data_IF_476705520261
#
_entry.id   IF_476705520261
#
_cell.length_a   1.000
_cell.length_b   1.000
_cell.length_c   1.000
_cell.angle_alpha   90.00
_cell.angle_beta   90.00
_cell.angle_gamma   90.00
#
_symmetry.space_group_name_H-M   'P 1'
#
loop_
_entity.id
_entity.type
_entity.pdbx_description
1 polymer ?
#
# COMPACT_ATOMS: atom_id res chain seq x y z
N UNK A 1 -2.61 7.47 0.60
CA UNK A 1 -2.28 6.47 -0.75
C UNK A 1 -3.79 6.94 -1.51
N UNK A 2 -4.99 6.65 -1.32
CA UNK A 2 -6.03 6.78 -2.28
C UNK A 2 -6.29 8.10 -3.12
N UNK A 3 -5.80 9.02 -2.56
CA UNK A 3 -5.89 10.59 -3.02
C UNK A 3 -5.42 11.02 -3.91
N UNK A 4 -4.27 10.35 -4.10
CA UNK A 4 -2.83 10.16 -4.89
C UNK A 4 -3.56 9.71 -6.15
N UNK A 5 -4.10 8.06 -5.97
CA UNK A 5 -4.42 7.56 -7.15
C UNK A 5 -5.79 8.05 -7.59
N UNK A 6 -6.59 8.59 -6.63
CA UNK A 6 -7.56 9.52 -7.24
C UNK A 6 -7.65 9.93 -8.35
N UNK A 7 -6.41 11.50 -7.99
CA UNK A 7 -5.57 12.13 -8.98
C UNK A 7 -5.47 11.63 -10.25
N UNK A 8 -4.40 10.40 -9.79
CA UNK A 8 -3.80 10.21 -11.03
C UNK A 8 -5.15 9.63 -12.34
N UNK A 9 -5.70 9.43 -11.80
CA UNK A 9 -7.35 9.16 -12.44
C UNK A 9 -7.92 10.36 -13.01
N UNK A 10 -7.22 10.84 -12.39
CA UNK A 10 -8.06 12.59 -13.25
C UNK A 10 -9.56 12.40 -12.98
N UNK A 11 -9.64 12.36 -11.46
CA UNK A 11 -11.17 12.25 -11.02
C UNK A 11 -11.17 13.99 -10.77
N UNK A 12 -12.93 14.64 -10.58
CA UNK A 12 -13.06 15.53 -9.65
C UNK A 12 -12.63 16.08 -8.62
N UNK A 13 -12.57 17.58 -7.72
CA UNK A 13 -11.78 17.48 -6.69
C UNK A 13 -12.83 17.00 -5.59
N UNK A 14 -13.78 17.22 -6.24
CA UNK A 14 -15.01 16.77 -5.42
C UNK A 14 -15.36 15.07 -4.98
N UNK A 15 -14.77 14.21 -6.36
CA UNK A 15 -14.64 12.80 -6.03
C UNK A 15 -14.00 12.69 -4.76
N UNK A 16 -12.67 13.54 -5.26
CA UNK A 16 -11.45 13.05 -4.59
C UNK A 16 -11.83 13.56 -3.24
N UNK A 17 -12.64 14.88 -2.76
CA UNK A 17 -13.09 14.53 -1.34
C UNK A 17 -13.83 13.47 -0.87
N UNK A 18 -14.78 13.11 -1.49
CA UNK A 18 -15.64 11.96 -1.20
C UNK A 18 -14.82 10.62 -0.93
N UNK A 19 -13.79 10.58 -1.66
CA UNK A 19 -12.93 8.94 -1.55
C UNK A 19 -11.99 9.19 -0.36
N UNK A 20 -11.63 10.44 -0.40
CA UNK A 20 -10.83 11.08 0.52
C UNK A 20 -11.29 10.96 2.24
N UNK A 21 -12.77 11.41 2.47
CA UNK A 21 -13.49 10.76 3.48
C UNK A 21 -13.89 9.51 3.82
N UNK A 22 -13.95 8.85 2.55
CA UNK A 22 -14.21 7.04 2.16
C UNK A 22 -13.38 6.71 2.98
N UNK A 23 -12.08 6.56 2.69
CA UNK A 23 -10.84 6.62 3.14
C UNK A 23 -10.35 6.77 4.61
N UNK A 24 -10.81 7.90 5.00
CA UNK A 24 -10.59 7.84 6.95
C UNK A 24 -11.77 7.35 7.41
N UNK A 25 -12.79 7.08 6.80
CA UNK A 25 -14.07 6.39 7.48
C UNK A 25 -14.49 4.68 7.25
N UNK A 26 -13.27 4.29 6.75
CA UNK A 26 -13.90 2.96 6.16
C UNK A 26 -13.63 1.87 7.09
N UNK A 27 -13.10 1.78 8.25
CA UNK A 27 -13.05 1.21 9.38
C UNK A 27 -13.61 2.10 10.24
N UNK A 28 -14.78 2.45 10.17
CA UNK A 28 -15.37 3.52 11.17
C UNK A 28 -16.24 2.59 12.30
N UNK A 29 -16.68 1.22 11.44
CA UNK A 29 -17.60 0.24 12.31
C UNK A 29 -17.07 -0.59 13.29
N UNK A 30 -15.84 -0.57 12.88
CA UNK A 30 -14.87 -1.13 14.02
C UNK A 30 -15.14 -0.48 15.53
N UNK A 31 -15.73 0.44 15.62
CA UNK A 31 -15.84 0.97 17.02
C UNK A 31 -17.21 0.53 17.84
N UNK A 32 -17.42 -0.31 16.94
CA UNK A 32 -19.11 -1.04 17.73
C UNK A 32 -18.30 -2.35 17.92
N UNK A 33 -17.33 -2.99 17.88
CA UNK A 33 -16.88 -4.45 17.93
C UNK A 33 -15.74 -4.47 18.88
N UNK A 34 -16.09 -5.58 19.83
CA UNK A 34 -15.27 -6.05 20.92
C UNK A 34 -13.83 -5.40 21.00
N UNK A 35 -13.39 -4.87 21.96
CA UNK A 35 -11.60 -4.72 22.34
C UNK A 35 -10.98 -6.14 21.96
N UNK A 36 -11.48 -6.54 22.88
CA UNK A 36 -11.40 -8.09 22.83
C UNK A 36 -10.79 -9.21 21.90
N UNK A 37 -11.70 -8.73 20.32
CA UNK A 37 -11.85 -8.95 19.07
C UNK A 37 -10.81 -8.67 18.62
N UNK A 38 -10.75 -7.34 18.48
CA UNK A 38 -10.07 -6.62 17.91
C UNK A 38 -8.40 -6.81 18.24
N UNK A 39 -7.88 -6.70 19.43
CA UNK A 39 -6.66 -7.22 19.44
C UNK A 39 -6.60 -8.15 20.47
N UNK A 40 -7.02 -9.17 19.88
CA UNK A 40 -6.88 -10.98 20.07
C UNK A 40 -5.89 -11.42 19.52
N UNK A 41 -4.58 -11.93 20.42
CA UNK A 41 -3.29 -12.14 19.79
C UNK A 41 -3.83 -13.86 19.64
N UNK A 42 -3.17 -13.78 18.35
CA UNK A 42 -3.08 -15.36 17.63
C UNK A 42 -4.19 -15.76 16.37
N UNK A 43 -4.94 -16.52 16.20
CA UNK A 43 -5.51 -17.28 15.38
C UNK A 43 -7.25 -16.56 15.60
N UNK A 44 -8.27 -16.00 14.81
CA UNK A 44 -9.52 -15.66 14.85
C UNK A 44 -10.28 -16.99 14.27
N UNK A 45 -11.11 -17.00 15.25
CA UNK A 45 -12.12 -17.96 15.15
C UNK A 45 -13.45 -17.85 13.69
N UNK A 46 -13.54 -18.71 12.95
CA UNK A 46 -14.75 -18.13 11.76
C UNK A 46 -15.78 -17.47 12.40
N UNK A 47 -16.29 -17.61 13.51
CA UNK A 47 -17.32 -16.53 13.92
C UNK A 47 -16.75 -15.34 14.71
N UNK A 48 -15.43 -15.53 14.81
CA UNK A 48 -14.65 -13.99 14.87
C UNK A 48 -14.69 -13.20 13.98
N UNK A 49 -13.74 -14.43 13.02
CA UNK A 49 -14.15 -13.29 11.36
C UNK A 49 -14.94 -12.89 10.90
N UNK A 50 -16.20 -13.54 11.08
CA UNK A 50 -17.34 -13.17 10.31
C UNK A 50 -18.23 -12.18 11.08
N UNK A 51 -17.96 -12.07 12.44
CA UNK A 51 -17.99 -10.43 13.52
C UNK A 51 -17.59 -9.40 12.92
N UNK A 52 -16.04 -9.30 13.26
CA UNK A 52 -15.21 -8.81 11.99
C UNK A 52 -15.32 -8.01 10.96
N UNK A 53 -16.11 -9.07 9.93
CA UNK A 53 -16.67 -9.03 8.34
C UNK A 53 -17.88 -8.06 8.06
N UNK A 54 -18.58 -7.95 9.52
CA UNK A 54 -19.46 -7.01 9.64
C UNK A 54 -19.26 -5.24 9.70
N UNK A 55 -17.92 -4.96 9.95
CA UNK A 55 -17.60 -3.45 10.09
C UNK A 55 -17.97 -2.76 9.05
N UNK A 56 -17.81 -3.30 7.76
CA UNK A 56 -18.30 -2.33 6.93
C UNK A 56 -19.70 -1.50 6.68
N UNK A 57 -20.44 -3.10 6.90
CA UNK A 57 -22.20 -2.67 6.80
C UNK A 57 -22.35 -1.63 8.44
N UNK A 58 -21.94 -1.52 9.44
CA UNK A 58 -21.82 -1.28 10.44
C UNK A 58 -21.73 0.16 10.69
N UNK A 59 -20.30 0.68 9.77
CA UNK A 59 -19.82 1.45 9.24
C UNK A 59 -20.82 2.37 8.53
N UNK A 60 -21.26 1.67 7.52
CA UNK A 60 -22.51 2.40 6.75
C UNK A 60 -23.60 2.54 7.75
N UNK A 61 -24.07 1.97 8.43
CA UNK A 61 -25.71 2.37 9.17
C UNK A 61 -24.93 3.70 10.19
N UNK A 62 -23.91 3.50 10.55
CA UNK A 62 -23.31 4.68 11.17
C UNK A 62 -23.65 5.97 10.51
N UNK A 63 -23.28 5.77 9.14
CA UNK A 63 -23.31 7.28 8.08
C UNK A 63 -24.66 7.66 7.15
N UNK A 64 -25.15 6.76 7.33
CA UNK A 64 -26.53 6.48 6.11
C UNK A 64 -27.16 7.62 6.26
N UNK A 65 -27.58 8.31 7.33
CA UNK A 65 -28.61 9.17 8.00
C UNK A 65 -27.71 10.62 8.09
N UNK A 66 -26.51 10.51 7.95
CA UNK A 66 -25.84 11.46 8.06
C UNK A 66 -25.62 12.69 6.96
N UNK A 67 -25.86 13.91 6.66
CA UNK A 67 -26.69 14.76 5.28
C UNK A 67 -24.95 15.53 4.88
N UNK A 68 -24.19 15.30 5.89
CA UNK A 68 -22.63 15.71 6.06
C UNK A 68 -22.00 14.78 4.96
N UNK A 69 -22.86 13.80 5.14
CA UNK A 69 -21.58 12.49 4.30
C UNK A 69 -22.16 12.01 2.39
N UNK A 70 -21.39 12.26 1.59
CA UNK A 70 -21.61 12.11 0.61
C UNK A 70 -22.29 10.43 0.60
N UNK A 71 -23.21 10.45 -0.65
CA UNK A 71 -23.21 8.82 -1.31
C UNK A 71 -22.14 8.34 -1.65
N UNK A 72 -20.94 8.77 -2.10
CA UNK A 72 -19.85 7.87 -2.47
C UNK A 72 -18.90 7.53 -1.43
N UNK A 73 -18.78 8.57 -0.68
CA UNK A 73 -18.12 8.09 1.26
C UNK A 73 -19.00 7.09 1.42
N UNK A 74 -20.47 7.03 1.75
CA UNK A 74 -21.24 6.12 2.62
C UNK A 74 -20.68 4.70 2.04
N UNK A 75 -20.96 4.37 0.16
CA UNK A 75 -20.58 3.31 0.08
C UNK A 75 -19.48 2.73 0.00
N UNK A 76 -18.05 3.44 0.32
CA UNK A 76 -16.93 3.46 -0.27
C UNK A 76 -16.76 2.58 1.31
N UNK A 77 -16.95 3.08 2.18
CA UNK A 77 -17.30 2.48 3.59
C UNK A 77 -18.02 1.02 3.81
N UNK A 78 -18.83 1.17 2.77
CA UNK A 78 -19.49 -0.35 2.80
C UNK A 78 -19.09 -1.09 2.20
N UNK A 79 -18.41 -0.77 1.06
CA UNK A 79 -17.91 -1.73 0.08
C UNK A 79 -16.40 -1.94 -0.38
N UNK A 80 -15.61 -1.35 0.65
CA UNK A 80 -13.59 -1.47 0.44
C UNK A 80 -13.17 -2.82 0.61
N UNK A 81 -14.38 -3.86 1.10
CA UNK A 81 -13.75 -5.19 1.07
C UNK A 81 -14.64 -6.60 0.10
N UNK A 82 -15.32 -5.30 -1.13
CA UNK A 82 -15.62 -6.28 -2.23
C UNK A 82 -15.14 -6.52 -2.84
N UNK A 83 -14.62 -7.50 -3.57
CA UNK A 83 -13.87 -8.38 -4.76
C UNK A 83 -14.36 -8.18 -5.93
N UNK A 84 -13.49 -7.85 -7.00
CA UNK A 84 -13.93 -7.68 -8.25
C UNK A 84 -14.54 -8.77 -9.13
N UNK A 85 -14.38 -9.95 -7.97
CA UNK A 85 -14.34 -11.60 -8.81
C UNK A 85 -16.04 -11.84 -7.67
N UNK A 86 -16.37 -11.30 -6.80
CA UNK A 86 -17.97 -11.52 -5.96
C UNK A 86 -17.25 -12.37 -4.83
N UNK A 87 -16.34 -12.52 -4.33
CA UNK A 87 -15.89 -13.34 -3.46
C UNK A 87 -15.51 -12.71 -1.77
N UNK A 88 -15.37 -11.05 -2.20
CA UNK A 88 -15.63 -10.23 -1.12
C UNK A 88 -17.30 -9.91 0.08
N UNK A 89 -16.73 -9.10 0.76
CA UNK A 89 -17.87 -9.31 1.43
C UNK A 89 -18.45 -7.54 1.43
N UNK A 90 -19.19 -6.58 2.24
CA UNK A 90 -20.25 -7.74 2.66
C UNK A 90 -21.65 -8.23 2.04
N UNK A 91 -21.58 -7.72 0.50
CA UNK A 91 -22.74 -7.74 -0.44
C UNK A 91 -23.00 -9.00 -1.07
N UNK A 92 -21.45 -9.23 -1.62
CA UNK A 92 -20.49 -10.27 -2.81
C UNK A 92 -21.04 -9.37 -4.01
N UNK A 93 -20.66 -8.26 -4.39
CA UNK A 93 -20.55 -7.34 -5.43
C UNK A 93 -19.55 -8.18 -6.59
N UNK A 94 -20.09 -7.80 -7.99
CA UNK A 94 -19.20 -8.45 -8.97
C UNK A 94 -18.65 -7.27 -10.15
N UNK A 95 -17.55 -7.02 -10.29
CA UNK A 95 -17.10 -6.04 -11.33
C UNK A 95 -17.45 -5.13 -10.74
N UNK A 96 -17.68 -4.14 -12.00
CA UNK A 96 -18.43 -2.54 -12.04
C UNK A 96 -19.63 -2.55 -11.08
N UNK A 97 -20.70 -3.45 -10.14
CA UNK A 97 -21.41 -3.34 -9.69
C UNK A 97 -20.65 -2.79 -8.10
N UNK A 98 -19.57 -2.87 -7.83
CA UNK A 98 -18.50 -2.08 -6.83
C UNK A 98 -18.08 -0.67 -7.58
N UNK A 99 -19.23 0.24 -6.65
CA UNK A 99 -18.66 1.42 -6.87
C UNK A 99 -17.21 1.72 -6.43
N UNK A 100 -16.87 2.81 -8.08
CA UNK A 100 -15.68 2.96 -8.35
C UNK A 100 -14.97 3.52 -7.10
N UNK A 101 -15.15 4.24 -6.37
CA UNK A 101 -14.20 4.40 -4.91
C UNK A 101 -14.33 3.44 -4.24
N UNK A 102 -14.95 2.52 -3.77
CA UNK A 102 -14.59 1.37 -2.85
C UNK A 102 -13.50 0.65 -3.69
N UNK A 103 -13.78 0.78 -5.12
CA UNK A 103 -12.31 -0.48 -6.02
C UNK A 103 -11.08 0.32 -5.54
N UNK A 104 -11.14 1.72 -5.74
CA UNK A 104 -9.99 2.71 -5.32
C UNK A 104 -9.56 2.20 -3.97
N UNK A 105 -10.21 2.03 -3.07
CA UNK A 105 -10.03 1.98 -1.78
C UNK A 105 -9.23 0.61 -1.23
N UNK A 106 -10.16 -0.75 -2.00
CA UNK A 106 -9.68 -1.90 -1.53
C UNK A 106 -8.06 -2.09 -2.47
N UNK A 107 -7.62 -1.69 -3.51
CA UNK A 107 -6.54 -1.85 -3.72
C UNK A 107 -5.30 -0.57 -2.71
N UNK A 108 -5.87 0.31 -2.69
CA UNK A 108 -5.12 1.41 -1.25
C UNK A 108 -4.96 0.69 0.15
N UNK A 109 -6.08 -0.32 0.39
CA UNK A 109 -5.93 -0.78 1.88
C UNK A 109 -5.29 -2.00 1.94
N UNK A 110 -5.56 -2.69 1.07
CA UNK A 110 -4.19 -4.13 0.90
C UNK A 110 -3.42 -3.87 0.46
N UNK A 111 -2.57 -2.86 -0.20
CA UNK A 111 -1.05 -2.51 0.12
C UNK A 111 -0.70 -1.96 1.21
N UNK A 112 -1.47 -1.10 1.66
CA UNK A 112 -1.19 -0.42 2.62
C UNK A 112 -1.02 -2.07 4.17
N UNK A 113 -2.27 -2.68 4.41
CA UNK A 113 -2.11 -3.91 5.05
C UNK A 113 -0.94 -5.01 4.50
N UNK A 114 -0.17 -4.44 3.40
CA UNK A 114 1.00 -5.65 3.53
C UNK A 114 2.31 -4.82 4.19
N UNK A 115 2.14 -3.58 3.33
CA UNK A 115 4.06 -2.76 4.12
C UNK A 115 3.47 -2.63 5.36
N UNK A 116 2.45 -2.15 6.10
CA UNK A 116 2.50 -1.25 7.27
C UNK A 116 1.77 -2.17 8.47
N UNK A 117 1.23 -3.82 7.99
CA UNK A 117 0.53 -4.77 8.67
C UNK A 117 1.62 -4.47 10.22
N UNK A 118 0.85 -3.91 11.41
CA UNK A 118 1.50 -3.77 13.03
C UNK A 118 1.83 -5.46 13.63
N UNK A 119 0.75 -6.39 13.43
CA UNK A 119 -0.20 -7.61 13.47
C UNK A 119 1.13 -8.26 12.83
N UNK A 120 1.40 -8.31 11.51
CA UNK A 120 2.18 -9.36 10.95
C UNK A 120 3.78 -9.39 11.39
N UNK A 121 4.35 -10.27 11.70
CA UNK A 121 5.42 -10.22 12.14
C UNK A 121 6.89 -10.35 11.44
N UNK A 122 5.60 -10.53 10.02
CA UNK A 122 6.45 -10.76 8.16
C UNK A 122 5.83 -8.86 7.42
N UNK A 123 6.35 -7.91 8.24
CA UNK A 123 6.23 -6.55 7.10
C UNK A 123 6.86 -6.78 6.04
N UNK A 124 5.95 -7.18 4.97
CA UNK A 124 6.05 -7.64 3.50
C UNK A 124 7.20 -6.18 2.64
N UNK A 125 7.41 -6.58 1.97
CA UNK A 125 8.67 -5.09 0.93
C UNK A 125 7.53 -4.71 0.08
N UNK A 126 7.98 -3.27 -0.22
CA UNK A 126 6.86 -3.06 -1.34
C UNK A 126 6.58 -3.71 -2.48
N UNK A 127 8.06 -4.65 -2.75
CA UNK A 127 7.82 -5.23 -4.25
C UNK A 127 6.62 -6.63 -3.81
N UNK A 128 7.40 -7.36 -2.94
CA UNK A 128 6.15 -8.08 -2.56
C UNK A 128 4.40 -7.10 -2.49
N UNK A 129 4.16 -6.91 -2.04
CA UNK A 129 2.76 -5.97 -2.46
C UNK A 129 2.66 -5.56 -3.52
N UNK A 130 3.69 -5.09 -4.74
CA UNK A 130 3.08 -4.72 -6.18
C UNK A 130 3.16 -5.96 -6.80
N UNK A 131 3.73 -7.15 -6.16
CA UNK A 131 3.86 -8.73 -7.39
C UNK A 131 2.80 -9.24 -6.73
N UNK A 132 1.58 -9.06 -5.40
CA UNK A 132 0.60 -9.57 -4.81
C UNK A 132 -0.57 -8.46 -5.83
N UNK A 133 -0.56 -7.25 -5.88
CA UNK A 133 -1.58 -6.70 -6.48
C UNK A 133 -1.31 -7.05 -8.10
N UNK A 134 -0.20 -7.26 -8.65
CA UNK A 134 -0.29 -7.58 -9.98
C UNK A 134 -1.11 -9.40 -10.51
N UNK A 135 -0.29 -10.04 -9.52
CA UNK A 135 -1.20 -11.59 -9.23
C UNK A 135 -2.62 -11.63 -9.40
N UNK A 136 -3.04 -10.47 -8.52
CA UNK A 136 -4.72 -10.61 -7.93
C UNK A 136 -5.17 -9.45 -8.91
N UNK A 137 -4.82 -8.48 -10.02
CA UNK A 137 -5.26 -8.07 -10.81
C UNK A 137 -6.40 -8.53 -12.04
N UNK A 138 -7.63 -8.06 -11.84
CA UNK A 138 -8.51 -8.25 -12.81
C UNK A 138 -9.07 -9.48 -11.96
N UNK A 139 -9.08 -10.16 -11.20
CA UNK A 139 -9.81 -11.11 -10.55
C UNK A 139 -10.18 -10.59 -9.15
N UNK A 140 -9.51 -10.23 -8.12
CA UNK A 140 -9.81 -9.32 -6.99
C UNK A 140 -9.71 -8.70 -7.08
N UNK A 141 -9.02 -7.24 -7.80
CA UNK A 141 -8.82 -5.98 -8.02
C UNK A 141 -9.68 -5.54 -9.49
N UNK A 142 -9.24 -4.34 -9.91
CA UNK A 142 -10.06 -3.97 -10.68
C UNK A 142 -8.51 -3.53 -11.52
N UNK A 143 -8.43 -4.17 -12.86
CA UNK A 143 -7.09 -4.23 -13.51
C UNK A 143 -6.60 -2.67 -13.84
N UNK A 144 -7.88 -1.99 -14.07
CA UNK A 144 -7.36 -0.27 -14.78
C UNK A 144 -6.90 0.03 -13.34
N UNK A 145 -7.02 0.42 -12.23
CA UNK A 145 -7.21 0.81 -10.96
C UNK A 145 -5.89 0.35 -10.63
N UNK A 146 -5.57 -0.97 -10.27
CA UNK A 146 -3.92 -1.80 -10.31
C UNK A 146 -3.41 -0.75 -11.38
N UNK A 147 -3.23 -1.05 -12.43
CA UNK A 147 -2.60 -0.50 -13.79
C UNK A 147 -1.94 0.95 -12.93
N UNK A 148 -2.93 1.86 -12.89
CA UNK A 148 -2.31 3.02 -12.40
C UNK A 148 -1.72 3.30 -10.85
N UNK A 149 -2.51 2.51 -9.75
CA UNK A 149 -1.41 2.48 -8.63
C UNK A 149 -0.02 2.22 -9.44
N UNK A 150 0.28 1.08 -9.45
CA UNK A 150 1.70 0.29 -9.46
C UNK A 150 2.61 1.58 -10.38
N UNK A 151 2.17 2.35 -11.32
CA UNK A 151 2.49 3.73 -12.01
C UNK A 151 3.07 4.21 -10.88
N UNK A 152 2.34 4.74 -9.66
CA UNK A 152 2.93 5.68 -8.16
C UNK A 152 3.98 4.93 -7.27
N UNK A 153 4.04 3.56 -6.96
CA UNK A 153 4.91 3.46 -6.11
C UNK A 153 6.57 3.04 -6.45
N UNK A 154 7.01 3.52 -5.86
CA UNK A 154 8.30 3.51 -5.78
C UNK A 154 8.87 2.02 -5.28
N UNK A 155 9.82 1.38 -6.63
CA UNK A 155 10.22 0.22 -6.53
C UNK A 155 10.72 0.01 -4.64
N UNK A 156 11.50 0.93 -4.58
CA UNK A 156 12.42 0.72 -3.56
C UNK A 156 12.26 1.92 -2.70
N UNK A 157 11.78 1.93 -1.54
CA UNK A 157 11.37 2.82 -0.91
C UNK A 157 12.58 3.80 0.01
N UNK A 158 12.25 4.99 0.29
CA UNK A 158 13.49 5.18 0.94
C UNK A 158 13.90 4.89 2.75
N UNK A 159 14.91 4.44 2.13
CA UNK A 159 15.45 3.71 3.79
C UNK A 159 16.38 2.79 2.96
N UNK A 160 15.61 1.97 2.33
CA UNK A 160 15.44 0.35 1.76
C UNK A 160 17.33 0.53 1.15
N UNK A 161 18.12 -0.68 1.52
CA UNK A 161 19.39 -0.75 0.99
C UNK A 161 19.38 -1.41 -0.04
N UNK A 162 20.31 -1.47 -1.20
CA UNK A 162 20.27 -1.84 -2.31
C UNK A 162 21.45 -2.44 -2.57
N UNK A 163 21.43 -3.09 -3.70
CA UNK A 163 22.83 -3.49 -4.31
C UNK A 163 23.07 -2.94 -5.49
N UNK A 164 24.17 -2.15 -5.85
CA UNK A 164 24.16 -1.72 -6.98
C UNK A 164 25.01 -1.81 -8.24
N UNK A 165 25.22 -2.15 -8.95
CA UNK A 165 25.47 -2.97 -10.46
C UNK A 165 27.39 -2.37 -10.53
N UNK A 166 27.72 -1.65 -9.86
CA UNK A 166 29.14 -1.34 -9.87
C UNK A 166 29.40 -2.26 -8.44
N UNK A 167 28.69 -2.93 -7.39
CA UNK A 167 29.21 -3.27 -6.41
C UNK A 167 29.07 -2.68 -4.79
N UNK A 168 28.03 -1.43 -5.09
CA UNK A 168 28.15 -0.55 -3.78
C UNK A 168 26.80 -0.83 -3.17
N UNK A 169 26.98 -1.09 -1.99
CA UNK A 169 25.95 -1.34 -1.04
C UNK A 169 25.47 0.46 -0.69
N UNK A 170 24.24 0.46 -1.12
CA UNK A 170 23.75 2.15 -0.59
C UNK A 170 22.60 2.00 -0.27
N UNK A 171 21.67 2.72 0.42
CA UNK A 171 20.56 3.43 1.53
C UNK A 171 19.71 4.51 0.33
N UNK A 172 18.74 4.11 0.12
CA UNK A 172 17.62 4.78 -0.84
C UNK A 172 17.49 6.29 0.02
N UNK A 173 17.53 7.29 -0.06
CA UNK A 173 17.67 8.57 0.55
C UNK A 173 16.52 9.72 -0.44
N UNK A 174 15.87 9.54 -1.40
CA UNK A 174 15.06 10.21 -2.31
C UNK A 174 14.39 9.28 -3.40
N UNK A 175 13.04 9.07 -3.65
CA UNK A 175 12.73 8.44 -4.59
C UNK A 175 12.17 9.86 -5.75
N UNK A 176 12.29 9.60 -6.95
CA UNK A 176 11.76 10.60 -8.20
C UNK A 176 10.66 10.05 -8.60
N UNK A 177 9.22 11.33 -8.48
CA UNK A 177 7.77 10.70 -8.76
C UNK A 177 7.57 10.67 -10.54
N UNK A 178 8.43 10.49 -10.78
CA UNK A 178 9.02 10.34 -12.73
C UNK A 178 9.46 8.72 -12.84
N UNK A 179 10.72 8.82 -12.18
CA UNK A 179 11.58 7.74 -12.71
C UNK A 179 11.55 7.22 -11.35
N UNK A 180 10.58 6.42 -11.33
CA UNK A 180 10.21 4.98 -9.87
C UNK A 180 11.37 4.15 -9.49
N UNK A 181 12.16 3.81 -10.61
CA UNK A 181 13.30 2.97 -10.46
C UNK A 181 14.81 3.48 -10.18
N UNK A 182 14.90 4.95 -10.55
CA UNK A 182 16.14 5.72 -10.06
C UNK A 182 16.16 6.81 -9.39
N UNK A 183 15.84 5.97 -8.13
CA UNK A 183 16.08 6.86 -6.66
C UNK A 183 17.21 7.80 -6.86
N UNK A 184 17.95 8.93 -6.01
CA UNK A 184 18.68 9.47 -5.13
C UNK A 184 19.12 8.06 -3.84
N UNK A 185 20.82 7.47 -4.14
CA UNK A 185 21.14 6.84 -3.19
C UNK A 185 22.39 7.66 -2.33
N UNK A 186 22.53 6.67 -1.16
CA UNK A 186 23.34 7.17 -0.42
C UNK A 186 24.53 5.95 -0.20
N UNK A 187 25.93 6.13 -0.66
CA UNK A 187 26.77 5.46 -0.67
C UNK A 187 26.74 4.47 0.18
N UNK A 188 27.12 3.28 0.94
CA UNK A 188 27.93 2.81 2.63
C UNK A 188 29.01 2.13 2.08
N UNK A 189 28.89 0.91 0.94
CA UNK A 189 30.16 0.05 1.33
C UNK A 189 30.09 -0.26 -0.16
N UNK A 190 31.51 -0.61 -0.46
CA UNK A 190 31.91 -0.62 -1.86
C UNK A 190 32.43 -2.37 -1.80
N UNK A 191 31.67 -3.68 -1.97
CA UNK A 191 31.89 -4.98 -2.26
C UNK A 191 32.86 -5.34 -2.83
N UNK A 192 33.58 -5.21 -4.02
CA UNK A 192 34.80 -5.03 -4.36
C UNK A 192 36.05 -4.45 -3.84
N UNK A 193 35.89 -3.53 -3.47
CA UNK A 193 36.71 -3.32 -2.52
C UNK A 193 37.57 -2.93 -1.15
N UNK A 194 36.51 -3.27 -0.29
CA UNK A 194 35.95 -3.49 0.64
C UNK A 194 36.15 -2.02 1.66
N UNK A 195 35.83 -1.19 0.71
CA UNK A 195 36.07 0.16 1.11
C UNK A 195 34.55 1.01 1.60
N UNK A 196 34.67 1.63 2.82
CA UNK A 196 33.37 2.39 3.23
C UNK A 196 33.12 3.87 3.04
N UNK A 197 32.14 4.53 2.31
CA UNK A 197 31.91 5.32 2.35
C UNK A 197 31.77 6.66 3.05
N UNK A 198 31.63 8.17 3.01
CA UNK A 198 31.27 8.75 4.09
C UNK A 198 30.34 8.89 3.71
N UNK A 199 29.44 9.40 5.32
CA UNK A 199 27.94 9.95 5.40
C UNK A 199 27.01 10.68 4.10
N UNK A 200 28.34 11.05 3.63
CA UNK A 200 27.86 12.34 2.58
C UNK A 200 28.22 11.79 1.18
N UNK A 201 28.45 10.19 0.78
CA UNK A 201 28.44 10.72 -0.50
C UNK A 201 26.74 9.79 -1.31
N UNK A 202 26.43 10.59 -2.24
CA UNK A 202 25.48 10.81 -2.87
C UNK A 202 25.77 10.09 -4.02
N UNK A 203 24.93 9.70 -4.71
CA UNK A 203 25.14 9.28 -5.61
C UNK A 203 23.35 9.43 -6.33
N UNK A 204 22.77 10.34 -7.23
CA UNK A 204 21.38 10.32 -8.09
C UNK A 204 21.61 9.33 -9.40
N UNK A 205 21.36 8.83 -9.13
CA UNK A 205 20.64 7.61 -10.27
C UNK A 205 20.36 7.90 -11.39
N UNK A 206 19.62 8.93 -11.79
CA UNK A 206 19.29 9.87 -12.25
C UNK A 206 19.52 10.41 -13.96
N UNK A 207 21.26 10.80 -13.05
CA UNK A 207 21.74 11.40 -13.50
C UNK A 207 23.17 10.48 -14.08
N UNK A 208 23.33 9.14 -13.17
CA UNK A 208 23.90 8.33 -13.25
C UNK A 208 23.60 7.24 -14.35
N UNK A 209 23.21 7.21 -15.39
CA UNK A 209 22.37 6.13 -16.14
C UNK A 209 23.53 5.25 -16.00
N UNK A 210 24.87 4.52 -16.26
CA UNK A 210 25.72 3.43 -15.80
C UNK A 210 25.51 2.52 -14.64
N UNK A 211 25.14 3.13 -13.64
CA UNK A 211 24.68 2.26 -12.50
C UNK A 211 23.26 2.44 -12.73
N UNK A 212 23.18 0.54 -12.19
CA UNK A 212 21.54 0.55 -11.58
C UNK A 212 21.74 0.02 -10.35
N UNK A 213 20.61 -0.49 -10.03
CA UNK A 213 19.59 -1.15 -8.69
C UNK A 213 19.74 -2.57 -9.42
N UNK A 214 20.36 -3.49 -8.89
CA UNK A 214 20.32 -4.85 -8.94
C UNK A 214 19.42 -5.94 -8.11
N UNK A 215 19.01 -5.47 -6.90
CA UNK A 215 18.34 -5.91 -5.83
C UNK A 215 18.71 -5.12 -4.25
N UNK A 216 17.20 -5.26 -3.95
CA UNK A 216 16.96 -4.54 -2.59
C UNK A 216 17.81 -6.06 -1.69
N UNK A 217 18.45 -5.09 -0.82
CA UNK A 217 18.92 -6.06 0.39
C UNK A 217 18.07 -6.12 1.70
N UNK A 218 17.44 -7.67 1.87
CA UNK A 218 16.69 -8.13 2.71
C UNK A 218 17.14 -8.00 4.13
N UNK A 219 18.06 -7.25 4.77
CA UNK A 219 19.11 -7.41 5.49
C UNK A 219 18.84 -6.18 6.70
N UNK A 220 19.19 -6.16 8.17
CA UNK A 220 18.65 -4.63 8.88
C UNK A 220 20.53 -3.75 8.89
N UNK A 221 20.40 -2.80 8.69
CA UNK A 221 21.73 -1.99 8.23
C UNK A 221 22.22 -2.01 9.21
N UNK A 222 22.31 -2.04 10.83
CA UNK A 222 23.12 -2.76 11.55
C UNK A 222 23.55 -3.64 12.04
N UNK A 223 23.60 -4.86 11.07
CA UNK A 223 24.12 -6.02 10.65
C UNK A 223 25.14 -5.77 9.61
N UNK A 224 24.97 -4.96 8.61
CA UNK A 224 25.99 -4.76 7.47
C UNK A 224 27.03 -3.49 7.91
N UNK A 225 26.75 -2.51 9.08
CA UNK A 225 27.68 -1.11 9.18
C UNK A 225 28.54 -2.20 10.70
N UNK A 226 28.86 -3.05 11.37
CA UNK A 226 29.30 -4.18 12.45
C UNK A 226 30.65 -5.17 12.11
N UNK A 227 30.52 -4.83 10.71
CA UNK A 227 31.54 -5.44 9.95
C UNK A 227 32.53 -4.54 9.55
#
# INVERSE_FOLDING_TARGET
MSIALASKLSLTVSKIKSIALGALLHDIGKVLLSPTLLHKKGKLTDSEIEEIRKHPLIGYNLLKDNPDTSATTKVSVLMHHEHFNGNGYPMKLTGEKIHYSARILSVCNEFDSIVNDQNNQNVLHTTDAVEYLIGASGHVFDKSIVDEFIKMIPIYNEGSLVLLSNGIIAIVVKNDPVNLTRPVVRALYNTKTSSKYSRTEIIDLRTDLSIKILREIKTNINELLRG
#
